data_IF_934390740115
#
_entry.id   IF_934390740115
#
_cell.length_a   1.000
_cell.length_b   1.000
_cell.length_c   1.000
_cell.angle_alpha   90.00
_cell.angle_beta   90.00
_cell.angle_gamma   90.00
#
_symmetry.space_group_name_H-M   'P 1'
#
loop_
_entity.id
_entity.type
_entity.pdbx_description
1 polymer ?
#
# COMPACT_ATOMS: atom_id res chain seq x y z
N UNK A 1 -13.01 9.06 -31.32
CA UNK A 1 -13.31 8.20 -29.71
C UNK A 1 -14.99 8.77 -30.24
N UNK A 2 -15.69 7.50 -29.14
CA UNK A 2 -17.30 7.74 -29.23
C UNK A 2 -17.84 8.16 -27.38
N UNK A 3 -18.85 8.92 -27.27
CA UNK A 3 -19.01 8.99 -25.83
C UNK A 3 -19.80 8.02 -25.37
N UNK A 4 -19.89 7.06 -25.90
CA UNK A 4 -20.44 6.04 -25.04
C UNK A 4 -18.49 4.84 -24.78
N UNK A 5 -17.82 4.64 -25.31
CA UNK A 5 -16.66 4.30 -25.13
C UNK A 5 -16.02 4.94 -23.66
N UNK A 6 -16.16 6.59 -23.85
CA UNK A 6 -15.28 7.47 -22.80
C UNK A 6 -16.59 7.23 -21.93
N UNK A 7 -17.82 6.70 -21.78
CA UNK A 7 -18.02 6.77 -20.09
C UNK A 7 -18.25 5.03 -19.98
N UNK A 8 -17.64 4.15 -20.82
CA UNK A 8 -17.28 2.98 -20.48
C UNK A 8 -15.81 2.89 -19.79
N UNK A 9 -15.08 3.49 -20.14
CA UNK A 9 -13.75 3.50 -19.84
C UNK A 9 -13.57 4.29 -18.67
N UNK A 10 -13.98 5.36 -18.05
CA UNK A 10 -14.89 6.83 -17.02
C UNK A 10 -14.99 5.55 -15.60
N UNK A 11 -15.98 4.71 -16.30
CA UNK A 11 -17.40 3.64 -15.70
C UNK A 11 -16.07 2.35 -14.83
N UNK A 12 -15.24 1.74 -15.64
CA UNK A 12 -14.07 1.09 -15.20
C UNK A 12 -13.51 1.74 -14.19
N UNK A 13 -13.06 2.85 -14.48
CA UNK A 13 -11.82 3.34 -13.91
C UNK A 13 -12.08 3.94 -12.05
N UNK A 14 -13.77 4.33 -12.08
CA UNK A 14 -13.95 5.30 -11.08
C UNK A 14 -14.66 4.09 -9.73
N UNK A 15 -14.90 3.10 -10.81
CA UNK A 15 -15.20 1.74 -9.79
C UNK A 15 -13.56 0.69 -9.12
N UNK A 16 -12.75 1.29 -10.29
CA UNK A 16 -11.50 0.30 -9.34
C UNK A 16 -10.35 1.85 -8.97
N UNK A 17 -11.01 2.60 -9.24
CA UNK A 17 -9.94 3.86 -8.54
C UNK A 17 -10.63 4.96 -7.59
N UNK A 18 -10.11 5.83 -6.65
CA UNK A 18 -10.81 7.08 -6.06
C UNK A 18 -10.61 8.32 -6.78
N UNK A 19 -9.70 8.14 -8.16
CA UNK A 19 -10.04 9.46 -8.78
C UNK A 19 -9.42 9.01 -10.26
N UNK A 20 -9.97 9.91 -11.15
CA UNK A 20 -10.27 9.34 -12.66
C UNK A 20 -9.91 11.10 -12.99
N UNK A 21 -8.63 11.46 -13.62
CA UNK A 21 -8.13 12.82 -14.48
C UNK A 21 -8.46 12.73 -15.83
N UNK A 22 -9.75 13.87 -16.25
CA UNK A 22 -10.01 13.99 -17.55
C UNK A 22 -9.37 15.56 -18.27
N UNK A 23 -8.11 14.96 -18.97
CA UNK A 23 -6.87 15.79 -19.74
C UNK A 23 -7.82 17.07 -19.87
N UNK A 24 -7.68 18.51 -19.82
CA UNK A 24 -8.27 19.63 -19.63
C UNK A 24 -9.31 20.01 -19.64
N UNK A 25 -10.31 19.13 -18.90
CA UNK A 25 -11.80 18.99 -18.07
C UNK A 25 -11.79 19.03 -16.74
N UNK A 26 -11.22 18.45 -15.79
CA UNK A 26 -11.35 18.07 -14.45
C UNK A 26 -10.70 16.83 -14.11
N UNK A 27 -11.64 16.53 -12.81
CA UNK A 27 -11.28 14.82 -12.13
C UNK A 27 -12.39 14.19 -11.79
N UNK A 28 -12.54 13.51 -11.95
CA UNK A 28 -13.57 12.46 -11.42
C UNK A 28 -13.39 12.16 -9.29
N UNK A 29 -13.47 12.38 -9.02
CA UNK A 29 -13.63 12.15 -7.03
C UNK A 29 -14.54 10.79 -6.52
N UNK A 30 -14.16 9.96 -6.32
CA UNK A 30 -14.91 8.97 -5.69
C UNK A 30 -14.99 8.74 -4.12
N UNK A 31 -15.61 8.82 -3.41
CA UNK A 31 -15.37 9.13 -1.86
C UNK A 31 -16.45 8.14 -1.17
N UNK A 32 -16.01 7.20 -0.17
CA UNK A 32 -16.93 6.79 0.34
C UNK A 32 -17.81 8.02 1.38
N UNK A 33 -19.08 7.16 1.20
CA UNK A 33 -20.33 7.92 1.82
C UNK A 33 -21.17 7.13 3.11
N UNK A 34 -21.38 7.12 4.39
CA UNK A 34 -22.28 6.64 4.62
C UNK A 34 -23.20 6.55 4.46
N UNK A 35 -24.15 4.92 5.31
CA UNK A 35 -25.30 4.93 5.48
C UNK A 35 -26.66 6.08 5.58
N UNK A 36 -27.14 6.19 4.74
CA UNK A 36 -28.02 7.28 5.29
C UNK A 36 -29.90 7.24 5.12
N UNK A 37 -30.39 7.95 5.91
CA UNK A 37 -32.12 7.56 6.12
C UNK A 37 -32.73 8.19 4.90
N UNK A 38 -33.76 7.86 4.40
CA UNK A 38 -34.54 8.06 3.61
C UNK A 38 -35.40 9.72 4.31
N UNK A 39 -35.95 10.54 3.62
CA UNK A 39 -36.68 11.68 4.04
C UNK A 39 -37.42 11.65 5.40
N UNK A 40 -37.99 10.63 4.85
CA UNK A 40 -39.55 10.05 6.12
C UNK A 40 -38.66 9.58 7.41
N UNK A 41 -36.99 9.01 7.20
CA UNK A 41 -36.60 7.77 8.16
C UNK A 41 -37.19 6.49 8.24
N UNK A 42 -38.15 6.17 7.16
CA UNK A 42 -38.88 4.73 7.35
C UNK A 42 -37.68 3.94 6.30
N UNK A 43 -36.39 4.25 5.91
CA UNK A 43 -35.34 3.41 5.19
C UNK A 43 -34.04 4.07 5.00
N UNK A 44 -32.99 2.93 5.70
CA UNK A 44 -31.82 2.92 6.00
C UNK A 44 -31.51 2.70 4.48
N UNK A 45 -30.62 3.32 3.61
CA UNK A 45 -29.81 3.35 2.70
C UNK A 45 -28.38 2.65 3.32
N UNK A 46 -27.71 1.31 2.39
CA UNK A 46 -26.29 1.03 3.09
C UNK A 46 -25.44 2.34 2.51
N UNK A 47 -24.37 1.80 3.15
CA UNK A 47 -22.84 3.46 2.74
C UNK A 47 -23.06 2.89 1.10
N UNK A 48 -22.04 4.00 0.46
CA UNK A 48 -22.06 4.30 -0.88
C UNK A 48 -20.80 4.18 -1.26
N UNK A 49 -20.71 4.79 -3.05
CA UNK A 49 -19.47 5.55 -2.92
C UNK A 49 -20.34 6.57 -3.48
N UNK A 50 -19.71 7.90 -3.42
CA UNK A 50 -20.33 9.26 -3.85
C UNK A 50 -19.32 9.81 -5.22
N UNK A 51 -19.64 10.09 -6.47
CA UNK A 51 -18.62 10.40 -7.54
C UNK A 51 -19.18 12.08 -7.92
N UNK A 52 -18.10 12.59 -7.89
CA UNK A 52 -17.90 14.17 -7.49
C UNK A 52 -17.12 14.63 -9.03
N UNK A 53 -17.25 15.61 -9.48
CA UNK A 53 -16.64 16.01 -10.34
C UNK A 53 -16.18 17.83 -9.86
N UNK A 54 -14.71 17.76 -10.36
CA UNK A 54 -13.83 18.60 -10.08
C UNK A 54 -13.24 19.10 -11.43
N UNK A 55 -13.50 20.49 -11.62
CA UNK A 55 -13.17 20.90 -12.36
C UNK A 55 -11.31 21.88 -12.48
N UNK A 56 -11.18 21.74 -11.25
CA UNK A 56 -10.25 23.30 -10.82
C UNK A 56 -8.95 21.64 -10.82
N UNK A 57 -9.34 20.54 -10.70
CA UNK A 57 -8.21 19.37 -10.22
C UNK A 57 -7.72 19.05 -11.83
N UNK A 58 -6.65 19.48 -12.35
CA UNK A 58 -6.44 19.42 -13.78
C UNK A 58 -5.15 18.37 -13.79
N UNK A 59 -4.70 18.40 -12.48
CA UNK A 59 -3.54 16.95 -12.83
C UNK A 59 -4.45 16.06 -13.25
N UNK A 60 -3.16 15.14 -13.84
CA UNK A 60 -3.22 14.02 -14.90
C UNK A 60 -2.19 13.06 -14.97
N UNK A 61 -2.78 11.95 -14.04
CA UNK A 61 -1.47 10.54 -14.31
C UNK A 61 -1.26 9.84 -14.93
N UNK A 62 -2.35 10.09 -16.13
CA UNK A 62 -2.19 9.41 -17.68
C UNK A 62 -2.87 7.80 -17.66
N UNK A 63 -3.83 7.89 -16.36
CA UNK A 63 -4.64 6.55 -16.29
C UNK A 63 -5.56 6.33 -17.00
N UNK A 64 -6.21 7.52 -17.68
CA UNK A 64 -7.42 7.60 -18.79
C UNK A 64 -7.23 7.26 -20.53
N UNK A 65 -5.60 8.05 -20.59
CA UNK A 65 -5.20 7.67 -21.76
C UNK A 65 -4.46 6.10 -21.72
N UNK A 66 -3.79 5.66 -20.78
CA UNK A 66 -2.98 4.37 -20.48
C UNK A 66 -4.44 3.12 -20.69
N UNK A 67 -5.49 3.57 -20.34
CA UNK A 67 -7.11 2.54 -20.39
C UNK A 67 -7.56 2.73 -21.77
N UNK A 68 -7.67 3.88 -22.59
CA UNK A 68 -7.78 3.81 -24.11
C UNK A 68 -6.85 3.06 -24.71
N UNK A 69 -5.42 3.28 -24.32
CA UNK A 69 -4.68 2.98 -24.96
C UNK A 69 -4.83 1.00 -24.74
N UNK A 70 -4.58 0.51 -24.48
CA UNK A 70 -4.97 -1.01 -23.95
C UNK A 70 -6.04 -1.38 -24.45
N UNK A 71 -7.41 -0.62 -24.46
CA UNK A 71 -9.10 -0.95 -24.60
C UNK A 71 -8.98 -0.60 -26.30
N UNK A 72 -8.15 0.10 -27.02
CA UNK A 72 -8.46 -0.08 -28.35
C UNK A 72 -7.09 -0.08 -28.96
N UNK A 73 -5.71 -0.88 -28.58
CA UNK A 73 -4.74 -1.44 -29.34
C UNK A 73 -3.93 -0.04 -30.02
N UNK A 74 -4.27 0.77 -29.25
CA UNK A 74 -3.63 2.01 -29.97
C UNK A 74 -2.08 2.09 -29.30
N UNK A 75 -1.15 2.67 -29.92
CA UNK A 75 0.12 3.24 -29.46
C UNK A 75 -0.58 4.11 -28.57
N UNK A 76 0.31 4.62 -26.95
CA UNK A 76 -0.14 5.54 -26.29
C UNK A 76 -0.19 6.84 -26.47
N UNK A 77 0.77 7.50 -27.05
CA UNK A 77 0.60 8.37 -27.83
C UNK A 77 -0.49 9.02 -28.87
N UNK A 78 -0.89 7.65 -29.47
CA UNK A 78 -1.91 8.18 -30.52
C UNK A 78 -3.31 8.42 -29.76
N UNK A 79 -3.40 7.51 -28.99
CA UNK A 79 -4.42 7.19 -27.66
C UNK A 79 -4.49 8.86 -27.00
N UNK A 80 -3.63 9.31 -26.36
CA UNK A 80 -3.14 10.72 -25.91
C UNK A 80 -3.91 11.74 -26.79
N UNK A 81 -3.61 11.76 -27.72
CA UNK A 81 -3.73 12.82 -28.96
C UNK A 81 -5.50 12.73 -29.13
N UNK A 82 -5.75 11.47 -29.53
CA UNK A 82 -6.98 11.70 -29.47
C UNK A 82 -7.90 11.19 -28.28
N UNK A 83 -7.68 11.35 -27.22
CA UNK A 83 -8.46 11.61 -26.05
C UNK A 83 -8.51 13.14 -25.65
N UNK A 84 -7.22 13.55 -25.94
CA UNK A 84 -7.51 15.15 -25.74
C UNK A 84 -8.49 15.99 -26.42
N UNK A 85 -8.04 15.69 -28.01
CA UNK A 85 -9.22 15.67 -28.77
C UNK A 85 -10.54 15.90 -28.80
N UNK A 86 -11.11 15.00 -28.40
CA UNK A 86 -12.28 14.07 -27.80
C UNK A 86 -12.85 14.91 -26.73
N UNK A 87 -11.95 14.93 -25.51
CA UNK A 87 -12.35 15.57 -24.43
C UNK A 87 -12.71 17.15 -24.37
N UNK A 88 -11.61 18.05 -25.37
CA UNK A 88 -11.86 19.16 -25.60
C UNK A 88 -13.17 19.41 -26.51
N UNK A 89 -13.69 18.65 -27.35
CA UNK A 89 -15.34 18.37 -27.41
C UNK A 89 -15.98 18.84 -27.10
N UNK A 90 -15.97 17.91 -25.94
CA UNK A 90 -17.04 17.74 -25.36
C UNK A 90 -16.82 18.78 -24.32
N UNK A 91 -16.13 19.56 -23.93
CA UNK A 91 -15.93 20.30 -23.27
C UNK A 91 -16.58 21.99 -23.12
N UNK A 92 -16.28 21.73 -24.83
CA UNK A 92 -17.09 22.84 -25.92
C UNK A 92 -18.47 22.46 -25.85
N UNK A 93 -18.78 21.00 -26.18
CA UNK A 93 -20.01 21.21 -26.33
C UNK A 93 -20.83 21.22 -24.56
N UNK A 94 -20.15 20.98 -23.44
CA UNK A 94 -20.68 21.23 -22.22
C UNK A 94 -21.34 22.79 -21.67
N UNK A 95 -20.09 23.54 -22.42
CA UNK A 95 -20.11 25.11 -22.55
C UNK A 95 -21.47 26.13 -23.32
N UNK A 96 -21.60 25.08 -24.64
CA UNK A 96 -22.99 25.29 -25.58
C UNK A 96 -24.13 25.05 -24.54
N UNK A 97 -24.22 23.59 -24.41
CA UNK A 97 -25.36 22.89 -23.97
C UNK A 97 -25.70 22.83 -22.83
N UNK A 98 -24.88 23.14 -21.93
CA UNK A 98 -24.73 23.52 -20.52
C UNK A 98 -25.19 22.02 -19.88
N UNK A 99 -25.01 21.19 -20.48
CA UNK A 99 -25.08 19.46 -20.41
C UNK A 99 -24.60 18.88 -21.09
N UNK A 100 -24.30 17.49 -20.73
CA UNK A 100 -23.54 16.56 -21.68
C UNK A 100 -23.85 15.21 -21.26
N UNK A 101 -24.37 14.05 -21.79
CA UNK A 101 -24.91 12.41 -20.80
C UNK A 101 -23.87 12.10 -21.31
N UNK A 102 -23.33 10.98 -20.26
CA UNK A 102 -22.42 10.03 -20.32
C UNK A 102 -22.94 8.85 -20.46
N UNK A 103 -23.31 7.74 -20.97
CA UNK A 103 -24.40 7.21 -21.30
C UNK A 103 -24.08 5.75 -20.20
N UNK A 104 -24.67 4.80 -19.31
CA UNK A 104 -24.81 4.62 -17.99
C UNK A 104 -23.77 4.70 -16.83
N UNK A 105 -23.32 6.05 -17.06
CA UNK A 105 -22.09 6.65 -16.25
C UNK A 105 -23.25 7.78 -15.24
N UNK A 106 -24.16 9.02 -15.94
CA UNK A 106 -24.56 10.20 -15.32
C UNK A 106 -24.11 11.30 -16.01
N UNK A 107 -24.57 12.14 -16.30
CA UNK A 107 -23.96 13.65 -16.73
C UNK A 107 -23.81 14.86 -16.30
N UNK A 108 -22.82 15.65 -17.30
CA UNK A 108 -22.00 16.95 -16.83
C UNK A 108 -23.39 18.03 -17.23
N UNK A 109 -23.18 18.81 -16.02
CA UNK A 109 -23.81 20.05 -15.95
C UNK A 109 -23.02 21.31 -15.60
N UNK A 110 -23.42 22.58 -16.13
CA UNK A 110 -23.35 23.77 -15.59
C UNK A 110 -24.30 24.13 -14.82
N UNK A 111 -23.85 24.96 -13.92
CA UNK A 111 -25.03 25.61 -13.23
C UNK A 111 -24.75 26.89 -13.47
N UNK A 112 -25.84 27.76 -13.50
CA UNK A 112 -26.02 29.52 -13.45
C UNK A 112 -24.81 30.48 -12.79
N UNK A 113 -23.81 29.85 -12.16
CA UNK A 113 -22.73 30.47 -11.34
C UNK A 113 -21.42 29.94 -12.21
N UNK A 114 -21.96 29.44 -13.33
CA UNK A 114 -20.57 28.59 -14.40
C UNK A 114 -19.81 27.42 -13.49
N UNK A 115 -20.73 27.14 -12.25
CA UNK A 115 -19.67 25.91 -11.88
C UNK A 115 -20.31 24.75 -12.62
N UNK A 116 -19.20 23.69 -12.91
CA UNK A 116 -19.41 22.22 -13.60
C UNK A 116 -20.10 21.19 -12.32
N UNK A 117 -20.39 20.85 -12.43
CA UNK A 117 -21.31 19.58 -11.52
C UNK A 117 -21.71 18.30 -12.44
N UNK A 118 -21.34 17.00 -11.73
CA UNK A 118 -21.62 15.66 -11.84
C UNK A 118 -22.57 15.04 -11.47
N UNK A 119 -23.63 14.76 -12.49
CA UNK A 119 -24.70 13.96 -11.76
C UNK A 119 -25.47 12.35 -11.88
N UNK A 120 -24.78 11.62 -10.84
CA UNK A 120 -24.35 9.78 -11.42
C UNK A 120 -26.32 9.65 -11.80
N UNK A 121 -26.18 8.67 -12.50
CA UNK A 121 -27.06 7.94 -13.17
C UNK A 121 -27.74 6.69 -11.75
N UNK A 122 -29.26 6.31 -11.78
CA UNK A 122 -29.43 5.65 -10.62
C UNK A 122 -29.12 4.76 -10.55
N UNK A 123 -28.76 3.94 -11.66
CA UNK A 123 -28.73 2.82 -11.98
C UNK A 123 -27.34 2.59 -11.73
N UNK A 124 -26.05 3.10 -11.41
CA UNK A 124 -25.06 3.52 -11.47
C UNK A 124 -24.36 2.52 -10.24
N UNK A 125 -23.97 1.93 -9.90
CA UNK A 125 -23.11 1.00 -8.46
C UNK A 125 -21.60 0.97 -8.41
N UNK A 126 -21.23 1.56 -8.09
CA UNK A 126 -19.44 1.63 -7.34
C UNK A 126 -18.82 0.86 -6.38
N UNK A 127 -19.52 1.10 -5.44
CA UNK A 127 -19.23 0.22 -4.24
C UNK A 127 -18.96 -1.07 -3.60
N UNK A 128 -18.08 -1.41 -3.84
CA UNK A 128 -17.43 -2.94 -3.70
C UNK A 128 -17.46 -3.60 -2.83
N UNK A 129 -17.44 -2.30 -1.73
CA UNK A 129 -17.40 -3.12 -0.61
C UNK A 129 -18.87 -3.37 0.74
N UNK A 130 -20.15 -2.43 -0.72
CA UNK A 130 -21.69 -2.67 -0.09
C UNK A 130 -21.80 -3.15 -1.06
N UNK A 131 -21.64 -3.95 -1.83
CA UNK A 131 -22.30 -5.28 -3.25
C UNK A 131 -23.07 -6.05 -2.35
N UNK A 132 -24.47 -6.27 -2.72
CA UNK A 132 -25.69 -6.93 -1.98
C UNK A 132 -26.12 -6.27 -0.97
N UNK A 133 -25.84 -5.26 -0.61
CA UNK A 133 -26.63 -4.88 0.73
C UNK A 133 -27.97 -3.88 -0.17
N UNK A 134 -29.06 -4.16 0.67
CA UNK A 134 -30.29 -3.88 0.11
C UNK A 134 -31.09 -2.44 1.46
N UNK A 135 -31.31 -1.57 0.88
CA UNK A 135 -31.98 -0.90 1.74
C UNK A 135 -33.03 -1.42 2.91
N UNK A 136 -32.93 -1.15 3.95
CA UNK A 136 -33.40 -1.80 5.05
C UNK A 136 -34.92 -0.77 5.34
N UNK A 137 -36.34 -1.37 5.05
CA UNK A 137 -37.28 -0.25 5.88
C UNK A 137 -37.17 -1.23 7.21
N UNK A 138 -37.60 0.31 7.81
CA UNK A 138 -37.88 0.16 9.01
C UNK A 138 -39.69 0.36 9.85
N UNK A 139 -39.76 -0.31 10.38
CA UNK A 139 -40.98 -0.38 11.17
C UNK A 139 -40.99 0.15 12.17
N UNK A 140 -41.34 2.10 12.35
CA UNK A 140 -41.33 3.05 13.21
C UNK A 140 -42.12 2.50 14.47
N UNK A 141 -42.47 1.67 15.46
CA UNK A 141 -43.41 1.70 17.02
C UNK A 141 -44.02 2.94 17.67
N UNK A 142 -45.15 2.68 17.94
CA UNK A 142 -46.22 3.62 18.33
C UNK A 142 -45.34 3.77 19.86
N UNK A 143 -44.77 2.50 20.21
CA UNK A 143 -44.06 2.60 22.05
C UNK A 143 -42.84 2.52 22.16
N UNK A 144 -42.73 3.69 22.75
CA UNK A 144 -41.47 3.83 23.11
C UNK A 144 -40.73 2.43 23.70
N UNK A 145 -39.77 1.47 22.75
CA UNK A 145 -39.03 0.31 23.70
C UNK A 145 -38.19 0.57 25.25
N UNK A 146 -38.81 -0.07 26.03
CA UNK A 146 -37.85 -0.40 26.96
C UNK A 146 -36.39 -0.59 26.80
N UNK A 147 -35.14 0.26 27.46
CA UNK A 147 -34.30 0.33 26.86
C UNK A 147 -34.09 -0.69 28.19
N UNK A 148 -33.59 -1.70 27.61
CA UNK A 148 -33.14 -3.03 28.60
C UNK A 148 -31.78 -2.48 28.78
N UNK A 149 -31.55 -1.84 30.10
CA UNK A 149 -30.14 -1.50 30.67
C UNK A 149 -29.23 -2.96 30.80
N UNK A 150 -29.01 -3.16 29.52
CA UNK A 150 -28.29 -4.13 29.56
C UNK A 150 -26.62 -4.42 30.31
N UNK A 151 -26.71 -4.35 31.76
CA UNK A 151 -25.84 -4.42 32.22
C UNK A 151 -24.30 -5.10 31.89
N UNK A 152 -23.82 -4.42 30.53
CA UNK A 152 -22.82 -4.86 30.22
C UNK A 152 -21.82 -4.92 31.28
N UNK A 153 -20.92 -6.05 31.59
CA UNK A 153 -19.86 -6.20 32.57
C UNK A 153 -18.90 -5.35 31.51
N UNK A 154 -18.49 -3.59 32.03
CA UNK A 154 -17.54 -3.03 31.54
C UNK A 154 -16.35 -3.36 31.06
N UNK A 155 -16.67 -4.03 29.41
CA UNK A 155 -15.31 -4.33 28.71
C UNK A 155 -14.16 -3.26 29.51
N UNK A 156 -13.45 -4.23 30.66
CA UNK A 156 -12.11 -3.26 31.40
C UNK A 156 -11.64 -2.78 29.78
N UNK A 157 -11.64 -1.62 29.28
CA UNK A 157 -10.82 -1.15 28.46
C UNK A 157 -9.45 -0.79 29.18
N UNK A 158 -8.43 -1.92 28.97
CA UNK A 158 -7.44 -1.82 29.33
C UNK A 158 -6.58 -0.25 29.30
N UNK A 159 -6.63 0.01 29.72
CA UNK A 159 -5.60 1.66 29.90
C UNK A 159 -4.28 1.37 29.41
N UNK A 160 -3.94 2.16 28.44
CA UNK A 160 -2.86 1.90 27.62
C UNK A 160 -1.87 1.55 28.76
N UNK A 161 -1.83 2.39 29.49
CA UNK A 161 -1.06 2.26 31.07
C UNK A 161 -0.54 0.54 31.16
N UNK A 162 -2.11 0.03 31.22
CA UNK A 162 -2.23 -1.52 31.68
C UNK A 162 -1.68 -2.60 30.79
N UNK A 163 -1.50 -2.10 29.50
CA UNK A 163 -1.73 -2.90 28.29
C UNK A 163 0.28 -3.26 28.02
N UNK A 164 0.49 -1.51 28.69
CA UNK A 164 2.05 -1.37 28.45
C UNK A 164 2.44 -2.24 29.92
N UNK A 165 1.73 -2.03 31.12
CA UNK A 165 2.39 -2.92 31.62
C UNK A 165 2.41 -4.20 31.46
N UNK A 166 1.36 -4.86 31.48
CA UNK A 166 1.54 -6.23 31.01
C UNK A 166 2.40 -6.54 29.75
N UNK A 167 2.40 -5.78 28.73
CA UNK A 167 3.57 -6.17 27.72
C UNK A 167 5.04 -5.96 27.88
N UNK A 168 4.88 -5.29 29.38
CA UNK A 168 6.50 -4.73 29.62
C UNK A 168 6.49 -6.46 30.54
N UNK A 169 5.77 -6.44 31.37
CA UNK A 169 5.64 -8.17 32.03
C UNK A 169 5.89 -9.03 31.60
N UNK A 170 5.48 -9.40 30.58
CA UNK A 170 5.24 -10.70 28.94
C UNK A 170 7.03 -10.40 28.84
N UNK A 171 7.62 -9.10 28.39
CA UNK A 171 8.72 -9.08 27.52
C UNK A 171 9.87 -9.12 28.80
N UNK A 172 9.08 -8.79 30.04
CA UNK A 172 10.54 -9.68 31.50
C UNK A 172 10.13 -10.92 31.66
N UNK A 173 9.29 -11.97 31.29
CA UNK A 173 8.77 -13.04 31.24
C UNK A 173 9.45 -13.87 29.97
N UNK A 174 9.73 -13.39 28.98
CA UNK A 174 11.10 -13.84 28.41
C UNK A 174 12.51 -13.40 28.67
N UNK A 175 12.53 -14.65 29.71
CA UNK A 175 14.02 -14.71 29.73
C UNK A 175 14.46 -15.65 28.85
N UNK A 176 14.95 -15.19 27.18
CA UNK A 176 16.08 -16.28 27.03
C UNK A 176 17.16 -16.48 27.45
N UNK A 177 16.77 -16.83 28.43
CA UNK A 177 18.13 -18.15 28.95
C UNK A 177 18.91 -18.94 28.27
N UNK A 178 19.54 -17.95 27.37
CA UNK A 178 21.13 -18.27 27.16
C UNK A 178 21.45 -18.73 28.22
N UNK A 179 22.01 -20.10 27.89
CA UNK A 179 22.72 -20.89 29.42
C UNK A 179 24.04 -20.23 29.22
N UNK A 180 24.47 -19.39 30.53
CA UNK A 180 25.57 -19.08 30.65
C UNK A 180 26.90 -19.42 30.51
N UNK A 181 26.32 -21.13 30.37
CA UNK A 181 27.37 -22.04 30.39
C UNK A 181 27.91 -22.29 28.69
N UNK A 182 27.43 -21.63 27.67
CA UNK A 182 27.03 -21.61 26.22
C UNK A 182 28.05 -20.50 25.70
N UNK A 183 27.45 -19.13 26.67
CA UNK A 183 28.22 -17.95 25.87
C UNK A 183 29.99 -18.28 26.41
N UNK A 184 29.99 -18.84 27.71
CA UNK A 184 31.86 -19.15 27.51
C UNK A 184 31.97 -20.19 26.57
N UNK A 185 31.29 -20.69 26.24
CA UNK A 185 32.13 -21.84 25.08
C UNK A 185 32.38 -21.23 23.80
N UNK A 186 31.43 -19.93 23.47
CA UNK A 186 31.18 -19.13 22.27
C UNK A 186 32.72 -18.44 22.30
N UNK A 187 32.69 -17.65 23.45
CA UNK A 187 33.53 -16.61 23.58
C UNK A 187 35.18 -17.86 23.13
N UNK A 188 35.16 -18.45 23.85
CA UNK A 188 35.95 -19.71 23.73
C UNK A 188 36.44 -20.13 22.57
N UNK A 189 35.31 -20.42 21.74
CA UNK A 189 35.59 -20.64 19.93
C UNK A 189 36.13 -19.97 19.64
N UNK A 190 35.56 -18.45 19.63
CA UNK A 190 36.26 -17.20 19.17
C UNK A 190 37.45 -16.95 19.26
N UNK A 191 37.91 -16.70 20.54
CA UNK A 191 39.60 -16.60 20.94
C UNK A 191 40.12 -18.06 20.05
N UNK A 192 39.89 -18.96 19.79
CA UNK A 192 40.36 -19.90 19.38
C UNK A 192 40.88 -19.57 17.60
N UNK A 193 39.43 -19.30 17.43
CA UNK A 193 39.36 -18.97 15.49
C UNK A 193 40.61 -17.46 15.43
N UNK A 194 40.66 -16.79 16.18
CA UNK A 194 41.36 -15.83 15.62
C UNK A 194 42.79 -16.11 16.34
N UNK A 195 43.21 -17.21 16.90
CA UNK A 195 44.47 -16.91 17.60
C UNK A 195 44.95 -18.13 16.13
N UNK A 196 44.14 -18.87 15.52
CA UNK A 196 44.59 -19.58 14.67
C UNK A 196 45.03 -18.61 13.10
N UNK A 197 43.84 -17.63 13.05
CA UNK A 197 44.29 -16.53 12.42
C UNK A 197 45.29 -15.84 12.71
N UNK A 198 45.68 -15.36 13.35
CA UNK A 198 46.63 -15.03 13.70
C UNK A 198 48.19 -15.78 13.92
N UNK A 199 48.34 -17.21 13.89
CA UNK A 199 49.18 -17.83 13.59
C UNK A 199 49.28 -17.98 12.32
N UNK A 200 48.63 -18.29 11.08
CA UNK A 200 48.52 -18.14 9.30
C UNK A 200 49.08 -16.59 9.11
N UNK A 201 48.75 -15.61 9.58
CA UNK A 201 48.88 -14.57 9.47
C UNK A 201 50.50 -14.09 9.81
N UNK A 202 50.64 -15.05 10.67
CA UNK A 202 52.28 -14.46 10.99
C UNK A 202 53.42 -15.96 11.41
N UNK A 203 53.11 -17.08 10.26
CA UNK A 203 53.48 -18.22 9.96
C UNK A 203 54.50 -17.83 9.72
N UNK A 204 55.05 -16.88 8.83
CA UNK A 204 56.29 -16.55 8.31
C UNK A 204 57.60 -15.78 9.53
N UNK A 205 56.93 -15.27 10.31
CA UNK A 205 57.65 -14.85 11.19
C UNK A 205 57.86 -15.86 12.56
N UNK A 206 57.11 -16.42 12.73
CA UNK A 206 57.28 -17.52 13.73
C UNK A 206 57.96 -19.02 13.52
N UNK A 207 58.16 -19.16 12.09
CA UNK A 207 59.27 -19.94 11.41
C UNK A 207 60.76 -20.39 12.56
N UNK A 208 61.70 -19.09 12.91
CA UNK A 208 62.37 -19.65 13.63
C UNK A 208 62.50 -19.68 14.88
N UNK A 209 60.95 -19.74 15.57
CA UNK A 209 60.45 -20.11 16.68
C UNK A 209 59.89 -21.66 16.83
N UNK A 210 59.21 -22.24 15.57
CA UNK A 210 58.73 -23.53 15.55
C UNK A 210 60.30 -24.23 15.52
N UNK A 211 61.18 -23.91 14.67
CA UNK A 211 62.07 -24.61 14.02
C UNK A 211 63.30 -24.98 15.36
N UNK A 212 63.12 -24.34 16.67
CA UNK A 212 63.94 -24.08 17.84
C UNK A 212 62.90 -25.29 18.67
N UNK A 213 61.49 -25.04 18.37
CA UNK A 213 60.58 -25.98 19.53
C UNK A 213 60.47 -27.59 18.96
N UNK A 214 60.36 -27.49 17.83
CA UNK A 214 59.93 -29.12 16.57
C UNK A 214 61.69 -29.88 16.59
N UNK A 215 62.30 -29.26 16.70
CA UNK A 215 63.77 -29.93 15.66
C UNK A 215 64.88 -30.15 16.95
N UNK A 216 65.31 -31.31 17.21
CA UNK A 216 66.61 -31.45 18.02
C UNK A 216 68.07 -30.44 17.29
N UNK A 217 68.72 -30.09 18.08
CA UNK A 217 70.14 -29.47 17.18
C UNK A 217 70.80 -30.28 16.09
N UNK A 218 71.32 -31.73 16.10
CA UNK A 218 71.43 -32.19 14.92
C UNK A 218 70.43 -32.19 13.72
N UNK A 219 69.15 -32.07 13.59
CA UNK A 219 68.34 -32.01 12.69
C UNK A 219 68.04 -30.38 12.14
N UNK A 220 68.50 -29.52 12.67
CA UNK A 220 68.12 -27.94 12.39
C UNK A 220 69.82 -27.75 11.54
N UNK A 221 71.05 -28.81 11.97
CA UNK A 221 72.22 -28.35 10.94
C UNK A 221 71.80 -28.95 9.25
N UNK A 222 70.88 -30.35 9.31
CA UNK A 222 70.65 -30.69 8.32
C UNK A 222 69.56 -29.30 7.55
N UNK A 223 68.69 -29.26 8.04
CA UNK A 223 67.67 -28.40 7.35
C UNK A 223 68.42 -27.21 7.14
N UNK A 224 69.43 -26.71 7.53
CA UNK A 224 70.41 -25.38 7.40
C UNK A 224 71.31 -25.95 6.37
N UNK A 225 71.72 -27.20 5.80
CA UNK A 225 72.39 -27.68 4.46
C UNK A 225 71.44 -27.93 3.36
N UNK A 226 70.13 -28.25 3.65
CA UNK A 226 70.08 -28.21 2.49
C UNK A 226 69.04 -26.97 1.90
N UNK A 227 68.66 -26.25 2.76
CA UNK A 227 68.46 -24.52 2.40
C UNK A 227 69.73 -23.91 1.49
N UNK A 228 70.73 -24.06 2.07
CA UNK A 228 71.79 -23.49 1.42
C UNK A 228 72.21 -24.21 0.26
N UNK A 229 71.94 -25.43 0.06
CA UNK A 229 72.03 -26.04 -1.54
C UNK A 229 70.77 -26.05 -2.20
N UNK A 230 69.66 -25.66 -1.72
CA UNK A 230 68.61 -25.15 -2.89
C UNK A 230 69.00 -23.66 -3.69
N UNK A 231 69.74 -22.68 -2.57
CA UNK A 231 70.04 -21.46 -2.70
C UNK A 231 71.21 -21.25 -3.96
N UNK A 232 71.62 -22.39 -4.18
CA UNK A 232 72.83 -22.07 -5.10
C UNK A 232 72.60 -22.99 -6.91
#
# INVERSE_FOLDING_TARGET
MDIQLISELIKELITENDRVSLPGMGSFIVEPAPSVFSDKATTIHPPFRRVLFRSKETWNDGLLEERYSQKSGLKPEKAKIELELFLAYVNTELDIKKRVDFPELGYLRINERGTTSFVVDQDLFISKDSFGLEPIKLKILEKEGSVEHLKSRRLKIFSEEEIIKKLSSERRASNFKIQKSALKWMIIILAVVIFIALLIIFNDHLKPLWEIILYNKEEREILKSISMNLAN
#
